data_IF_203358162702
#
_entry.id   IF_203358162702
#
_cell.length_a   1.000
_cell.length_b   1.000
_cell.length_c   1.000
_cell.angle_alpha   90.00
_cell.angle_beta   90.00
_cell.angle_gamma   90.00
#
_symmetry.space_group_name_H-M   'P 1'
#
loop_
_entity.id
_entity.type
_entity.pdbx_description
1 polymer ?
#
# COMPACT_ATOMS: atom_id res chain seq x y z
N UNK A 1 -14.64 -7.90 -7.65
CA UNK A 1 -15.74 -7.13 -8.14
C UNK A 1 -14.74 -5.67 -8.15
N UNK A 2 -13.80 -5.73 -7.10
CA UNK A 2 -12.61 -4.40 -7.09
C UNK A 2 -11.81 -4.52 -8.23
N UNK A 3 -11.25 -5.60 -8.24
CA UNK A 3 -10.45 -5.76 -9.57
C UNK A 3 -10.90 -5.70 -11.04
N UNK A 4 -11.91 -5.76 -11.30
CA UNK A 4 -12.61 -5.99 -12.13
C UNK A 4 -12.74 -4.42 -12.71
N UNK A 5 -13.70 -3.63 -11.83
CA UNK A 5 -13.39 -2.03 -11.76
C UNK A 5 -12.17 -0.85 -12.34
N UNK A 6 -11.34 -1.37 -11.05
CA UNK A 6 -9.96 -0.90 -10.99
C UNK A 6 -9.16 -1.80 -12.67
N UNK A 7 -9.49 -2.19 -13.27
CA UNK A 7 -8.78 -2.77 -14.52
C UNK A 7 -9.71 -2.05 -15.36
N UNK A 8 -10.97 -1.84 -15.84
CA UNK A 8 -11.93 -1.07 -16.48
C UNK A 8 -11.00 0.76 -16.24
N UNK A 9 -11.33 0.85 -14.84
CA UNK A 9 -10.76 2.07 -14.83
C UNK A 9 -9.36 2.92 -15.03
N UNK A 10 -8.53 1.30 -15.83
CA UNK A 10 -7.41 1.75 -15.71
C UNK A 10 -5.86 1.78 -14.72
N UNK A 11 -5.99 1.90 -13.51
CA UNK A 11 -5.45 2.32 -12.67
C UNK A 11 -4.73 0.44 -12.70
N UNK A 12 -5.02 -0.67 -13.14
CA UNK A 12 -3.64 -1.48 -12.84
C UNK A 12 -2.90 -1.11 -14.19
N UNK A 13 -3.03 -0.79 -14.99
CA UNK A 13 -1.89 0.46 -16.16
C UNK A 13 -1.05 0.97 -15.09
N UNK A 14 -1.52 1.92 -14.05
CA UNK A 14 -0.67 2.82 -13.01
C UNK A 14 0.17 1.87 -12.48
N UNK A 15 -0.80 1.19 -11.81
CA UNK A 15 0.49 0.40 -10.56
C UNK A 15 1.29 -0.77 -11.84
N UNK A 16 1.06 -0.90 -12.54
CA UNK A 16 2.28 -1.95 -13.24
C UNK A 16 3.57 -0.72 -13.88
N UNK A 17 3.04 0.25 -14.41
CA UNK A 17 4.10 1.64 -14.49
C UNK A 17 4.59 1.50 -13.45
N UNK A 18 4.28 1.90 -12.49
CA UNK A 18 5.01 1.72 -11.09
C UNK A 18 5.68 0.96 -10.51
N UNK A 19 5.46 -0.38 -11.13
CA UNK A 19 6.49 -1.59 -10.63
C UNK A 19 5.84 -2.03 -9.67
N UNK A 20 4.79 -2.14 -9.45
CA UNK A 20 3.93 -2.17 -8.27
C UNK A 20 3.22 -4.21 -9.08
N UNK A 21 3.71 -4.97 -7.55
CA UNK A 21 3.66 -6.43 -7.97
C UNK A 21 1.55 -6.28 -7.43
N UNK A 22 0.68 -7.33 -8.48
CA UNK A 22 -0.30 -7.13 -8.31
C UNK A 22 -0.98 -8.10 -7.77
N UNK A 23 -1.50 -9.12 -6.62
CA UNK A 23 -1.34 -10.69 -6.81
C UNK A 23 -2.48 -10.56 -7.33
N UNK A 24 -3.34 -11.94 -7.38
CA UNK A 24 -4.44 -12.80 -7.40
C UNK A 24 -5.43 -12.12 -6.11
N UNK A 25 -6.82 -11.74 -5.87
CA UNK A 25 -7.78 -11.44 -5.02
C UNK A 25 -7.73 -12.33 -4.00
N UNK A 26 -6.99 -12.03 -2.14
CA UNK A 26 -6.96 -12.60 -1.35
C UNK A 26 -6.21 -12.50 -0.43
N UNK A 27 -6.14 -13.51 0.45
CA UNK A 27 -5.25 -12.51 1.67
C UNK A 27 -3.68 -12.48 1.71
N UNK A 28 -3.23 -12.68 0.64
CA UNK A 28 -1.64 -12.58 -0.02
C UNK A 28 -1.06 -12.86 1.22
N UNK A 29 -0.26 -11.39 1.51
CA UNK A 29 0.82 -11.13 2.22
C UNK A 29 0.19 -10.96 3.92
N UNK A 30 -0.88 -11.19 3.81
CA UNK A 30 -1.64 -10.78 5.22
C UNK A 30 -1.46 -11.59 6.15
N UNK A 31 -1.47 -13.13 6.27
CA UNK A 31 -1.75 -13.98 6.67
C UNK A 31 -0.40 -14.95 6.55
N UNK A 32 0.38 -14.67 5.66
CA UNK A 32 2.25 -14.82 5.84
C UNK A 32 2.54 -16.70 5.76
N UNK A 33 1.49 -17.22 5.05
CA UNK A 33 1.13 -18.57 4.85
C UNK A 33 1.27 -19.00 3.28
N UNK A 34 1.52 -18.08 2.67
CA UNK A 34 1.79 -18.45 1.26
C UNK A 34 3.02 -17.32 1.05
N UNK A 35 2.94 -16.23 0.66
CA UNK A 35 3.92 -15.16 0.10
C UNK A 35 4.43 -14.52 1.38
N UNK A 36 5.68 -14.57 1.57
CA UNK A 36 6.43 -13.49 2.38
C UNK A 36 7.50 -12.61 1.99
N UNK A 37 7.18 -11.71 2.95
CA UNK A 37 8.19 -10.66 2.78
C UNK A 37 9.69 -11.41 2.88
N UNK A 38 10.78 -10.72 2.17
CA UNK A 38 12.06 -10.57 2.75
C UNK A 38 12.91 -10.73 4.13
N UNK A 39 13.44 -11.54 4.25
CA UNK A 39 13.71 -11.89 6.05
C UNK A 39 14.52 -10.37 6.34
N UNK A 40 14.44 -10.13 7.53
CA UNK A 40 14.79 -8.89 8.15
C UNK A 40 14.71 -7.26 7.30
N UNK A 41 13.39 -7.46 6.79
CA UNK A 41 12.79 -6.49 5.80
C UNK A 41 12.15 -5.70 6.69
N UNK A 42 12.06 -4.22 6.12
CA UNK A 42 11.08 -2.81 6.90
C UNK A 42 9.87 -2.88 6.27
N UNK A 43 8.58 -3.02 6.47
CA UNK A 43 7.74 -3.30 5.50
C UNK A 43 6.22 -2.31 6.39
N UNK A 44 6.04 -1.47 5.63
CA UNK A 44 4.76 -0.28 5.47
C UNK A 44 3.32 -1.62 5.07
N UNK A 45 2.64 -2.10 5.81
CA UNK A 45 1.48 -2.77 5.36
C UNK A 45 0.13 -2.03 6.24
N UNK A 46 -0.88 -2.56 5.19
CA UNK A 46 -2.37 -1.83 5.34
C UNK A 46 -2.79 -2.86 6.00
N UNK A 47 -2.25 -4.32 6.56
CA UNK A 47 -2.89 -5.12 7.12
C UNK A 47 -3.14 -4.89 8.76
N UNK A 48 -4.16 -6.09 9.03
CA UNK A 48 -4.43 -6.08 10.46
C UNK A 48 -4.25 -6.48 11.39
N UNK A 49 -2.61 -6.82 11.29
CA UNK A 49 -1.89 -7.50 12.04
C UNK A 49 -0.18 -7.10 11.92
N UNK A 50 0.75 -6.98 12.83
CA UNK A 50 2.37 -6.80 12.50
C UNK A 50 2.95 -7.78 13.70
N UNK A 51 2.73 -9.20 14.39
CA UNK A 51 3.02 -9.72 15.04
C UNK A 51 4.59 -10.19 14.44
N UNK A 52 5.67 -10.75 15.24
CA UNK A 52 6.91 -10.91 14.71
C UNK A 52 6.80 -12.57 13.61
N UNK A 53 7.67 -12.52 12.81
CA UNK A 53 7.40 -13.41 11.80
C UNK A 53 6.10 -14.22 11.43
N UNK A 54 5.50 -12.56 11.13
CA UNK A 54 4.19 -13.14 10.52
C UNK A 54 3.93 -12.63 8.87
N UNK A 55 4.41 -11.75 8.39
CA UNK A 55 4.43 -11.42 7.41
C UNK A 55 5.94 -11.78 6.47
N UNK A 56 7.00 -12.15 7.50
CA UNK A 56 8.60 -12.57 6.92
C UNK A 56 9.22 -12.83 7.89
N UNK A 57 10.54 -13.34 8.09
CA UNK A 57 10.99 -13.88 9.50
C UNK A 57 11.75 -13.00 9.68
N UNK A 58 11.65 -12.76 11.01
CA UNK A 58 12.76 -10.69 11.79
C UNK A 58 12.02 -9.87 10.51
N UNK A 59 11.02 -9.55 10.49
CA UNK A 59 10.55 -8.69 9.58
C UNK A 59 10.67 -7.47 10.25
N UNK A 60 10.28 -6.00 10.60
CA UNK A 60 9.44 -5.10 11.17
C UNK A 60 8.30 -4.64 10.35
N UNK A 61 7.60 -4.72 10.83
CA UNK A 61 6.03 -4.52 10.22
C UNK A 61 5.20 -3.41 10.72
N UNK A 62 5.41 -2.31 10.10
CA UNK A 62 4.57 -1.18 10.44
C UNK A 62 3.01 -1.12 10.20
N UNK A 63 2.11 -1.35 10.71
CA UNK A 63 0.37 -0.93 9.86
C UNK A 63 0.09 0.73 10.04
N UNK A 64 -0.25 0.83 8.65
CA UNK A 64 -0.67 2.53 8.47
C UNK A 64 -1.88 2.64 7.30
N UNK A 65 -2.42 3.46 7.06
CA UNK A 65 -3.61 3.70 6.29
C UNK A 65 -2.86 3.53 4.52
N UNK A 66 -3.66 3.13 3.42
CA UNK A 66 -3.28 3.08 2.15
C UNK A 66 -2.70 4.79 1.58
N UNK A 67 -3.19 5.46 1.74
CA UNK A 67 -2.25 6.60 1.38
C UNK A 67 -0.86 6.86 1.88
N UNK A 68 -0.70 6.60 3.10
CA UNK A 68 0.39 6.57 4.19
C UNK A 68 1.37 5.79 3.49
N UNK A 69 0.98 4.36 3.09
CA UNK A 69 1.59 3.09 2.72
C UNK A 69 2.04 3.61 1.46
N UNK A 70 1.55 4.42 0.48
CA UNK A 70 1.65 4.56 -1.39
C UNK A 70 2.83 5.72 -1.00
N UNK A 71 2.47 6.58 0.40
CA UNK A 71 3.31 7.95 -0.02
C UNK A 71 4.92 7.05 0.36
N UNK A 72 5.00 6.32 1.64
CA UNK A 72 6.34 5.21 2.45
C UNK A 72 7.04 4.26 0.77
N UNK A 73 5.61 4.38 -0.05
CA UNK A 73 6.20 3.20 -1.29
C UNK A 73 7.39 3.87 -2.23
N UNK A 74 6.78 5.39 -2.22
CA UNK A 74 7.54 6.17 -3.55
C UNK A 74 9.04 7.35 -2.52
N UNK A 75 8.76 7.14 -1.32
CA UNK A 75 9.70 7.64 -0.86
C UNK A 75 10.86 6.57 -0.26
N UNK A 76 11.06 5.30 -0.16
CA UNK A 76 11.28 4.00 0.26
C UNK A 76 11.81 4.30 1.77
N UNK A 77 11.24 5.19 2.11
CA UNK A 77 11.34 5.69 4.05
C UNK A 77 9.89 5.59 4.15
N UNK A 78 9.42 5.85 5.89
CA UNK A 78 8.95 6.50 6.76
C UNK A 78 8.96 7.97 6.59
N UNK A 79 7.67 8.33 6.17
CA UNK A 79 7.80 9.82 5.43
C UNK A 79 7.54 10.99 6.72
N UNK A 80 8.27 11.92 6.43
CA UNK A 80 7.61 13.23 7.74
C UNK A 80 6.52 13.40 7.37
N UNK A 81 6.14 14.27 9.05
CA UNK A 81 4.81 14.64 8.87
C UNK A 81 4.30 16.05 7.92
N UNK A 82 5.26 16.70 7.78
CA UNK A 82 5.53 17.89 6.29
C UNK A 82 5.41 17.17 5.10
N UNK A 83 5.91 16.05 4.60
CA UNK A 83 5.67 15.31 3.57
C UNK A 83 4.41 15.19 3.37
N UNK A 84 4.04 14.29 4.16
CA UNK A 84 2.30 13.59 4.41
C UNK A 84 1.94 14.94 4.08
N UNK A 85 1.37 16.22 5.00
CA UNK A 85 0.62 16.96 4.71
C UNK A 85 0.46 17.67 3.37
N UNK A 86 1.67 17.89 2.87
CA UNK A 86 1.66 18.44 1.31
C UNK A 86 1.04 17.25 0.22
N UNK A 87 1.21 15.94 0.65
CA UNK A 87 0.50 15.31 -0.25
C UNK A 87 -1.15 15.58 -0.12
N UNK A 88 -1.39 15.28 1.07
CA UNK A 88 -2.92 15.27 1.49
C UNK A 88 -3.75 16.38 1.11
N UNK A 89 -3.13 17.59 1.45
CA UNK A 89 -3.45 18.60 0.83
C UNK A 89 -3.58 18.74 -1.08
N UNK A 90 -3.01 18.14 -1.68
CA UNK A 90 -3.26 17.65 -2.78
C UNK A 90 -4.44 16.60 -3.19
N UNK A 91 -4.29 15.81 -2.66
CA UNK A 91 -5.09 14.65 -2.88
C UNK A 91 -6.95 15.18 -2.17
N UNK A 92 -6.70 15.87 -1.69
CA UNK A 92 -7.90 16.59 -0.62
C UNK A 92 -8.95 17.61 -1.43
N UNK A 93 -8.07 18.18 -2.23
CA UNK A 93 -8.33 19.30 -3.31
C UNK A 93 -8.86 17.86 -5.11
N UNK A 94 -7.99 17.11 -4.86
CA UNK A 94 -8.55 16.14 -6.35
C UNK A 94 -9.90 15.83 -5.71
N UNK A 95 -9.84 15.60 -4.82
CA UNK A 95 -11.48 14.56 -4.00
C UNK A 95 -12.65 15.76 -4.48
N UNK A 96 -11.86 16.85 -3.87
CA UNK A 96 -12.90 17.78 -4.53
C UNK A 96 -13.46 18.18 -5.70
N UNK A 97 -12.43 18.06 -6.77
CA UNK A 97 -13.01 17.91 -7.90
C UNK A 97 -13.69 17.07 -8.75
N UNK A 98 -13.59 15.60 -7.58
CA UNK A 98 -14.27 14.09 -8.01
C UNK A 98 -15.35 14.10 -7.20
N UNK A 99 -16.14 15.15 -7.03
CA UNK A 99 -17.62 14.29 -5.90
C UNK A 99 -17.87 13.01 -6.99
N UNK A 100 -17.79 11.89 -5.66
CA UNK A 100 -17.91 10.64 -5.29
C UNK A 100 -19.01 10.46 -6.19
N UNK A 101 -18.80 9.72 -7.08
CA UNK A 101 -19.79 8.61 -7.04
C UNK A 101 -19.54 7.59 -6.15
#
# INVERSE_FOLDING_TARGET
MDQHQLTEEGYYGIYGRAGARMEMPGCSLCMGNQARVAAKSTVVSTSTRNFPNRLGDGANVYLASAELAAVAAVEGRLPALKSINAIWVNLTLWRARFIVI
#
